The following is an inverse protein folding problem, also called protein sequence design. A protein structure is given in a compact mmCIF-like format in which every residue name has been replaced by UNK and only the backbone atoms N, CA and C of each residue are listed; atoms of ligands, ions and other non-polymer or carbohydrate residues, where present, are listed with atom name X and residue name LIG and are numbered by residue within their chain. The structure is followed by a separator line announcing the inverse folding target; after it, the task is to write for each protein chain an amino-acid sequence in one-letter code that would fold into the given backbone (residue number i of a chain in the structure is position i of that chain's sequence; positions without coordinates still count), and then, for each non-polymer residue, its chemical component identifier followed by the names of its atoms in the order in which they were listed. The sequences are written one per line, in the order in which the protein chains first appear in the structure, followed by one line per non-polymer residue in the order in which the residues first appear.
data_IF_925223985191
#
_entry.id   IF_925223985191
#
_cell.length_a   1.000
_cell.length_b   1.000
_cell.length_c   1.000
_cell.angle_alpha   90.00
_cell.angle_beta   90.00
_cell.angle_gamma   90.00
#
_symmetry.space_group_name_H-M   'P 1'
#
loop_
_entity.id
_entity.type
_entity.pdbx_description
1 polymer ?
#
# COMPACT_ATOMS: atom_id res chain seq x y z
N UNK A 1 -3.22 19.40 3.67
CA UNK A 1 -3.99 18.66 4.18
C UNK A 1 -2.99 17.10 4.59
N UNK A 2 -3.16 16.36 5.73
CA UNK A 2 -2.37 15.29 5.41
C UNK A 2 -3.11 14.41 5.11
N UNK A 3 -2.43 12.63 5.02
CA UNK A 3 -2.99 11.75 4.03
C UNK A 3 -4.42 11.28 5.08
N UNK A 4 -4.03 11.39 6.44
CA UNK A 4 -5.36 11.12 7.34
C UNK A 4 -6.55 11.89 7.77
N UNK A 5 -6.04 13.19 6.82
CA UNK A 5 -7.54 14.36 6.76
C UNK A 5 -8.21 14.17 5.56
N UNK A 6 -7.46 13.87 4.29
CA UNK A 6 -8.19 13.32 3.15
C UNK A 6 -8.99 12.24 3.44
N UNK A 7 -8.12 10.85 3.96
CA UNK A 7 -8.91 9.77 4.11
C UNK A 7 -10.20 10.35 4.97
N UNK A 8 -10.08 10.91 6.48
CA UNK A 8 -11.48 11.14 6.53
C UNK A 8 -12.69 11.79 6.19
N UNK A 9 -12.28 12.83 4.89
CA UNK A 9 -12.82 13.69 4.43
C UNK A 9 -13.73 12.69 3.05
N UNK A 10 -13.06 11.42 2.07
CA UNK A 10 -13.11 10.48 1.81
C UNK A 10 -14.38 10.05 2.09
N UNK A 11 -14.22 9.54 3.97
CA UNK A 11 -14.90 7.74 4.54
C UNK A 11 -16.18 9.18 4.86
N UNK A 12 -16.48 10.53 4.87
CA UNK A 12 -17.40 10.83 4.55
C UNK A 12 -18.51 11.84 3.58
N UNK A 13 -17.65 11.03 2.30
CA UNK A 13 -18.33 10.96 1.10
C UNK A 13 -17.80 12.32 0.09
N UNK A 14 -16.98 13.00 0.64
CA UNK A 14 -16.00 14.05 -0.41
C UNK A 14 -15.52 13.61 -1.63
N UNK A 15 -16.15 13.95 -2.62
CA UNK A 15 -15.77 13.57 -4.29
C UNK A 15 -14.21 13.99 -4.51
N UNK A 16 -13.43 15.34 -3.86
CA UNK A 16 -12.39 15.88 -4.01
C UNK A 16 -11.47 14.78 -3.27
N UNK A 17 -11.97 15.03 -2.43
CA UNK A 17 -10.79 13.77 -1.07
C UNK A 17 -11.12 12.07 -1.85
N UNK A 18 -11.81 11.69 -2.24
CA UNK A 18 -11.98 10.42 -3.16
C UNK A 18 -11.66 10.52 -4.69
N UNK A 19 -11.27 11.63 -5.22
CA UNK A 19 -10.63 11.92 -6.65
C UNK A 19 -8.75 11.64 -6.06
N UNK A 20 -8.71 12.21 -5.07
CA UNK A 20 -7.29 12.26 -4.62
C UNK A 20 -6.69 11.07 -4.07
N UNK A 21 -7.45 10.52 -3.70
CA UNK A 21 -7.15 9.18 -3.17
C UNK A 21 -6.85 8.20 -4.22
N UNK A 22 -8.36 8.09 -5.14
CA UNK A 22 -7.91 7.35 -6.42
C UNK A 22 -6.96 7.48 -7.49
N UNK A 23 -6.33 8.49 -7.56
CA UNK A 23 -5.33 9.29 -8.48
C UNK A 23 -4.11 8.40 -7.95
N UNK A 24 -3.73 8.76 -6.63
CA UNK A 24 -2.71 8.23 -5.46
C UNK A 24 -2.92 6.53 -5.11
N UNK A 25 -3.54 5.83 -5.43
CA UNK A 25 -3.25 4.68 -5.17
C UNK A 25 -3.25 3.82 -5.75
N UNK A 26 -4.05 4.61 -7.68
CA UNK A 26 -3.74 3.99 -8.89
C UNK A 26 -2.35 4.07 -9.30
N UNK A 27 -1.76 4.92 -9.01
CA UNK A 27 0.03 5.19 -9.05
C UNK A 27 0.63 4.30 -8.68
N UNK A 28 0.38 4.04 -6.96
CA UNK A 28 1.08 3.30 -5.67
C UNK A 28 0.54 1.90 -6.45
N UNK A 29 -0.38 1.52 -6.56
CA UNK A 29 -0.71 0.27 -7.80
C UNK A 29 0.03 -0.06 -8.46
N UNK A 30 0.57 0.84 -9.33
CA UNK A 30 0.67 0.85 -10.84
C UNK A 30 2.69 0.16 -10.31
N UNK A 31 2.84 0.95 -9.48
CA UNK A 31 4.44 1.01 -9.22
C UNK A 31 4.30 -0.58 -8.35
N UNK A 32 3.46 -1.01 -7.92
CA UNK A 32 3.69 -1.87 -7.40
C UNK A 32 3.78 -3.22 -8.01
N UNK A 33 2.68 -3.40 -8.81
CA UNK A 33 2.56 -4.16 -10.34
C UNK A 33 4.00 -4.26 -10.83
N UNK A 34 4.53 -3.42 -10.98
CA UNK A 34 6.30 -2.87 -11.65
C UNK A 34 6.97 -4.06 -10.83
N UNK A 35 7.26 -4.17 -9.40
CA UNK A 35 7.87 -4.73 -8.51
C UNK A 35 7.47 -6.26 -8.61
N UNK A 36 6.06 -6.12 -8.86
CA UNK A 36 5.51 -7.90 -8.54
C UNK A 36 6.32 -8.30 -9.73
N UNK A 37 6.15 -7.90 -10.87
CA UNK A 37 6.98 -8.41 -12.45
C UNK A 37 8.12 -8.73 -12.19
N UNK A 38 8.77 -7.96 -11.70
CA UNK A 38 10.10 -7.94 -11.40
C UNK A 38 11.17 -9.02 -10.63
N UNK A 39 9.96 -8.81 -9.28
CA UNK A 39 10.83 -9.93 -8.13
C UNK A 39 10.17 -10.86 -7.93
N UNK A 40 8.89 -11.25 -8.50
CA UNK A 40 7.62 -12.29 -8.00
C UNK A 40 7.79 -12.09 -6.70
N UNK A 41 7.31 -11.35 -6.04
CA UNK A 41 7.91 -11.54 -4.09
C UNK A 41 6.70 -12.25 -3.75
N UNK A 42 6.71 -13.02 -2.78
CA UNK A 42 5.81 -13.81 -1.69
C UNK A 42 4.15 -12.82 -1.42
N UNK A 43 5.11 -11.53 -0.90
CA UNK A 43 4.55 -10.56 0.41
C UNK A 43 5.31 -9.00 -0.08
N UNK A 44 4.15 -8.00 -0.13
CA UNK A 44 4.47 -6.46 0.00
C UNK A 44 4.23 -6.00 1.48
N UNK A 45 4.85 -5.42 1.99
CA UNK A 45 4.73 -5.02 3.61
C UNK A 45 4.68 -3.79 3.47
N UNK A 46 3.88 -2.99 3.71
CA UNK A 46 3.00 -1.47 3.56
C UNK A 46 2.96 -0.82 5.00
N UNK A 47 4.14 -0.23 5.08
CA UNK A 47 4.34 0.70 6.70
C UNK A 47 3.96 2.40 6.07
N UNK A 48 4.41 3.22 7.13
CA UNK A 48 4.18 4.80 7.30
C UNK A 48 2.73 5.48 7.70
N UNK A 49 2.38 6.18 7.55
CA UNK A 49 1.12 7.27 7.72
C UNK A 49 0.26 6.47 7.33
N UNK A 50 0.74 6.20 5.59
CA UNK A 50 -0.24 5.70 4.90
C UNK A 50 -1.33 4.73 4.84
N UNK A 51 -0.35 3.83 5.85
CA UNK A 51 -1.19 2.62 6.49
C UNK A 51 -2.10 2.91 7.14
N UNK A 52 -2.58 4.19 7.65
CA UNK A 52 -4.13 4.36 8.42
C UNK A 52 -5.17 4.06 7.33
N UNK A 53 -4.72 4.37 6.21
CA UNK A 53 -5.78 4.25 5.08
C UNK A 53 -6.19 2.76 4.70
N UNK A 54 -5.56 2.11 5.45
CA UNK A 54 -5.78 0.37 4.99
C UNK A 54 -6.84 0.17 4.57
N UNK A 55 -7.97 0.43 4.91
CA UNK A 55 -9.07 -0.20 4.74
C UNK A 55 -10.20 0.91 2.88
N UNK A 56 -9.19 1.52 2.55
CA UNK A 56 -9.40 2.60 1.78
C UNK A 56 -8.45 1.86 0.15
N UNK A 57 -7.47 1.86 0.62
CA UNK A 57 -6.31 1.23 -0.02
C UNK A 57 -6.12 -0.13 -0.39
N UNK A 58 -6.00 -1.15 0.20
CA UNK A 58 -5.79 -2.27 0.37
C UNK A 58 -6.81 -2.81 -1.05
N UNK A 59 -8.00 -2.81 -1.66
CA UNK A 59 -9.31 -2.75 -2.41
C UNK A 59 -8.17 -2.42 -3.80
N UNK A 60 -7.50 -1.23 -3.96
CA UNK A 60 -7.24 -0.41 -4.98
C UNK A 60 -6.18 -0.95 -5.70
N UNK A 61 -4.99 -1.47 -4.37
CA UNK A 61 -3.77 -1.95 -4.58
C UNK A 61 -3.74 -3.47 -4.95
N UNK A 62 -4.54 -4.10 -4.71
CA UNK A 62 -5.26 -5.38 -5.38
C UNK A 62 -5.57 -5.06 -6.53
N UNK A 63 -6.48 -4.70 -6.74
CA UNK A 63 -6.82 -4.65 -8.32
C UNK A 63 -5.97 -3.87 -9.15
N UNK A 64 -4.95 -3.57 -8.99
CA UNK A 64 -4.16 -2.04 -9.89
C UNK A 64 -2.81 -3.23 -9.65
N UNK A 65 -2.83 -4.46 -8.81
CA UNK A 65 -1.81 -5.34 -9.12
C UNK A 65 -2.00 -6.43 -9.94
N UNK A 66 -3.50 -6.84 -9.31
CA UNK A 66 -3.99 -8.06 -10.27
C UNK A 66 -4.24 -7.60 -11.62
N UNK A 67 -4.24 -5.97 -12.17
CA UNK A 67 -4.10 -5.62 -13.18
C UNK A 67 -3.09 -5.85 -14.23
N UNK A 68 -2.21 -5.32 -13.50
CA UNK A 68 -0.77 -4.79 -13.80
C UNK A 68 0.27 -5.92 -14.25
N UNK A 69 -0.04 -6.83 -14.05
CA UNK A 69 0.89 -8.12 -13.22
C UNK A 69 0.53 -8.82 -14.64
N UNK A 70 1.83 -9.75 -15.23
CA UNK A 70 1.92 -10.51 -15.52
C UNK A 70 1.49 -12.22 -15.53
N UNK A 71 0.39 -12.63 -16.36
CA UNK A 71 0.26 -13.74 -16.22
C UNK A 71 0.45 -15.12 -15.65
N UNK A 72 0.19 -15.53 -14.40
CA UNK A 72 0.08 -16.37 -13.43
C UNK A 72 0.89 -15.78 -11.74
N UNK A 73 1.07 -14.65 -12.03
CA UNK A 73 1.12 -13.53 -10.63
C UNK A 73 0.10 -13.28 -10.19
N UNK A 74 -0.95 -12.85 -10.69
CA UNK A 74 -2.34 -12.29 -9.88
C UNK A 74 -2.76 -13.14 -8.71
N UNK A 75 -3.17 -12.51 -7.70
CA UNK A 75 -3.60 -13.31 -6.61
C UNK A 75 -2.52 -13.47 -5.60
N UNK A 76 -1.26 -13.81 -5.96
CA UNK A 76 0.05 -14.48 -5.48
C UNK A 76 1.06 -13.67 -4.24
N UNK A 77 0.64 -12.51 -4.54
CA UNK A 77 1.50 -11.61 -3.87
C UNK A 77 0.42 -11.24 -2.45
N UNK A 78 0.97 -11.02 -1.74
CA UNK A 78 0.52 -11.23 -0.40
C UNK A 78 0.58 -9.42 0.15
N UNK A 79 -0.15 -8.45 -0.09
CA UNK A 79 -0.23 -7.53 0.53
C UNK A 79 -0.24 -7.29 2.20
N UNK A 80 0.41 -7.28 2.88
CA UNK A 80 -0.11 -6.73 3.87
C UNK A 80 0.61 -5.14 5.05
N UNK A 81 -0.45 -5.22 5.95
CA UNK A 81 0.16 -3.74 6.89
C UNK A 81 0.96 -4.15 7.82
N UNK A 82 2.23 -3.17 7.66
CA UNK A 82 3.32 -3.09 8.81
C UNK A 82 2.69 -3.33 10.07
N UNK A 83 3.27 -3.71 11.02
CA UNK A 83 2.94 -4.32 12.41
C UNK A 83 4.01 -3.43 13.63
N UNK A 84 5.10 -3.56 13.23
CA UNK A 84 6.15 -2.59 14.17
C UNK A 84 6.08 -1.24 14.59
N UNK A 85 5.49 -0.86 13.72
CA UNK A 85 4.36 0.96 13.93
C UNK A 85 6.05 1.72 14.10
N UNK A 86 6.24 2.69 15.02
CA UNK A 86 7.10 3.46 15.33
C UNK A 86 8.56 3.17 15.49
N UNK A 87 8.24 2.05 16.07
CA UNK A 87 9.52 1.22 16.60
C UNK A 87 10.35 0.31 15.74
N UNK A 88 9.88 0.33 14.05
CA UNK A 88 10.56 -0.28 13.10
C UNK A 88 11.92 -0.06 12.59
N UNK A 89 12.38 1.51 13.09
CA UNK A 89 13.91 1.61 12.47
C UNK A 89 14.60 1.05 14.01
N UNK A 90 14.34 0.88 15.00
CA UNK A 90 14.95 0.11 15.90
C UNK A 90 15.53 -1.16 16.13
N UNK A 91 14.15 -1.95 15.63
CA UNK A 91 14.23 -3.13 15.70
C UNK A 91 15.35 -3.22 14.08
N UNK A 92 14.75 -3.06 13.27
CA UNK A 92 16.02 -2.75 11.78
C UNK A 92 17.42 -2.65 12.44
N UNK A 93 17.87 -1.62 13.14
CA UNK A 93 19.22 -1.34 13.65
C UNK A 93 20.00 -2.58 14.61
N UNK A 94 18.99 -3.06 15.65
CA UNK A 94 19.21 -3.85 16.35
C UNK A 94 19.38 -5.12 15.40
N UNK A 95 18.36 -5.50 14.33
CA UNK A 95 18.65 -6.30 13.88
C UNK A 95 19.93 -6.75 13.05
N UNK A 96 20.87 -5.84 13.08
CA UNK A 96 22.41 -5.40 11.81
C UNK A 96 23.16 -5.38 12.83
N UNK A 97 23.01 -5.52 14.42
CA UNK A 97 24.09 -5.64 15.32
C UNK A 97 23.85 -7.06 16.06
N UNK A 98 23.54 -8.34 15.47
CA UNK A 98 23.74 -9.66 16.37
C UNK A 98 23.91 -10.58 14.88
#
# INVERSE_FOLDING_TARGET
MGAAAVGAAARQGDPAASAILKTAFTYLGGAMATVVNLLNPEAIIVGGGVSALWDLMLPYLQHEIDSGSVAGFQNKVQIRRAELGRDTGIYGAGALFV
#
